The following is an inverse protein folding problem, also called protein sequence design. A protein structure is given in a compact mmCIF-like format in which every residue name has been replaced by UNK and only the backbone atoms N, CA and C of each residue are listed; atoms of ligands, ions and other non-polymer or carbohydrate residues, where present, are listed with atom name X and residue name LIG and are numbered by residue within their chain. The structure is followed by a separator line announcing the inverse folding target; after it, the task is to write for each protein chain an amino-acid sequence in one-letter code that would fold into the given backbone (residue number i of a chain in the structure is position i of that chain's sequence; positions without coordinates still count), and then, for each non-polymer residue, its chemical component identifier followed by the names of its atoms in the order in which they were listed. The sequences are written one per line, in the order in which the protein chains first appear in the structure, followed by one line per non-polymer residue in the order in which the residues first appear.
data_IF_124685134735
#
_entry.id   IF_124685134735
#
_cell.length_a   1.000
_cell.length_b   1.000
_cell.length_c   1.000
_cell.angle_alpha   90.00
_cell.angle_beta   90.00
_cell.angle_gamma   90.00
#
_symmetry.space_group_name_H-M   'P 1'
#
loop_
_entity.id
_entity.type
_entity.pdbx_description
1 polymer ?
#
# COMPACT_ATOMS: atom_id res chain seq x y z
N UNK A 1 2.49 32.26 -9.63
CA UNK A 1 3.57 30.72 -8.95
C UNK A 1 2.59 29.82 -7.80
N UNK A 2 1.83 29.35 -7.87
CA UNK A 2 1.20 28.53 -7.34
C UNK A 2 1.76 28.20 -5.35
N UNK A 3 1.16 28.84 -4.92
CA UNK A 3 1.53 28.65 -3.04
C UNK A 3 1.52 27.23 -2.68
N UNK A 4 2.33 26.48 -3.17
CA UNK A 4 2.23 24.88 -2.76
C UNK A 4 2.41 24.58 -1.02
N UNK A 5 2.84 25.76 -0.19
CA UNK A 5 2.78 25.84 1.08
C UNK A 5 1.45 25.65 1.93
N UNK A 6 -0.06 26.11 1.28
CA UNK A 6 -0.87 26.49 1.50
C UNK A 6 -2.03 25.32 1.37
N UNK A 7 -1.20 24.22 0.52
CA UNK A 7 -2.05 22.91 0.00
C UNK A 7 -1.96 22.37 1.39
N UNK A 8 -3.08 21.27 1.55
CA UNK A 8 -3.48 20.76 2.49
C UNK A 8 -2.89 19.19 2.25
N UNK A 9 -2.13 18.70 3.34
CA UNK A 9 -1.44 17.30 3.79
C UNK A 9 -2.62 17.04 4.18
N UNK A 10 -2.70 15.79 4.41
CA UNK A 10 -4.10 14.72 4.48
C UNK A 10 -3.93 13.77 5.04
N UNK A 11 -2.70 13.38 4.98
CA UNK A 11 -2.55 11.41 5.63
C UNK A 11 -2.69 11.54 7.52
N UNK A 12 -3.11 10.39 7.91
CA UNK A 12 -3.19 10.25 9.47
C UNK A 12 -2.59 8.87 9.21
N UNK A 13 -1.76 8.62 10.33
CA UNK A 13 -0.63 7.50 9.58
C UNK A 13 -1.32 6.34 10.64
N UNK A 14 -1.56 5.20 10.05
CA UNK A 14 -2.11 3.82 9.95
C UNK A 14 -1.65 3.27 11.70
N UNK A 15 -2.83 3.11 12.60
CA UNK A 15 -2.30 2.65 13.62
C UNK A 15 -1.34 1.57 13.22
N UNK A 16 -0.70 1.17 14.38
CA UNK A 16 0.21 -0.34 14.38
C UNK A 16 -1.06 -1.72 14.91
N UNK A 17 -0.66 -2.66 13.71
CA UNK A 17 -1.46 -3.76 13.46
C UNK A 17 -0.38 -4.92 13.13
N UNK A 18 -0.47 -5.76 13.93
CA UNK A 18 0.18 -6.82 13.84
C UNK A 18 -0.07 -8.13 12.71
N UNK A 19 -1.38 -7.94 12.48
CA UNK A 19 -1.78 -8.60 11.53
C UNK A 19 -1.81 -8.06 9.98
N UNK A 20 -1.06 -7.08 9.64
CA UNK A 20 -1.06 -6.43 8.39
C UNK A 20 0.02 -7.59 8.13
N UNK A 21 -0.93 -8.21 6.44
CA UNK A 21 0.34 -9.20 5.37
C UNK A 21 1.81 -8.47 5.66
N UNK A 22 3.11 -8.90 5.41
CA UNK A 22 3.92 -8.62 4.95
C UNK A 22 4.27 -8.90 3.44
N UNK A 23 4.73 -7.79 2.93
CA UNK A 23 4.50 -8.13 1.44
C UNK A 23 5.23 -9.27 0.61
N UNK A 24 6.43 -9.92 1.59
CA UNK A 24 6.89 -11.16 1.47
C UNK A 24 5.91 -11.92 1.50
N UNK A 25 4.78 -12.16 1.78
CA UNK A 25 3.95 -13.08 1.83
C UNK A 25 3.24 -13.22 -0.14
N UNK A 26 3.76 -12.32 -0.52
CA UNK A 26 2.83 -12.35 -1.76
C UNK A 26 4.07 -12.05 -3.03
N UNK A 27 5.55 -11.32 -2.71
CA UNK A 27 6.97 -11.52 -3.58
C UNK A 27 7.94 -12.20 -3.09
N UNK A 28 8.95 -12.14 -4.11
CA UNK A 28 9.78 -13.10 -3.90
C UNK A 28 11.46 -11.79 -3.81
N UNK A 29 11.55 -11.25 -3.01
CA UNK A 29 13.04 -10.50 -2.68
C UNK A 29 13.45 -10.53 -3.94
N UNK A 30 14.86 -10.73 -4.23
CA UNK A 30 15.39 -10.93 -5.85
C UNK A 30 16.88 -10.49 -5.52
N UNK A 31 17.90 -11.35 -5.63
CA UNK A 31 19.46 -10.92 -5.32
C UNK A 31 19.46 -10.06 -5.46
N UNK A 32 19.40 -8.84 -6.54
CA UNK A 32 19.61 -7.68 -7.47
C UNK A 32 18.40 -7.55 -8.38
N UNK A 33 18.62 -5.88 -8.39
CA UNK A 33 17.50 -5.64 -9.42
C UNK A 33 18.11 -4.67 -10.45
N UNK A 34 17.38 -4.36 -11.02
CA UNK A 34 18.11 -3.01 -12.55
C UNK A 34 18.60 -1.91 -11.76
N UNK A 35 19.19 -1.23 -12.46
CA UNK A 35 19.93 -0.16 -11.96
C UNK A 35 18.91 0.84 -11.98
N UNK A 36 17.94 0.89 -12.90
CA UNK A 36 16.40 1.73 -12.56
C UNK A 36 15.12 1.02 -13.26
N UNK A 37 14.14 1.22 -12.95
CA UNK A 37 12.64 0.69 -13.67
C UNK A 37 12.01 1.72 -13.73
N UNK A 38 11.08 1.46 -13.99
CA UNK A 38 9.52 2.16 -14.65
C UNK A 38 8.32 1.41 -14.58
N UNK A 39 6.98 1.83 -13.32
CA UNK A 39 6.07 1.20 -14.39
C UNK A 39 5.95 1.43 -15.36
N UNK A 40 5.13 0.40 -16.45
CA UNK A 40 4.25 1.16 -17.55
C UNK A 40 3.19 0.22 -17.44
N UNK A 41 1.59 1.24 -17.98
CA UNK A 41 1.66 2.84 -18.41
C UNK A 41 1.78 3.29 -16.77
N UNK A 42 2.35 5.10 -17.02
CA UNK A 42 2.29 5.73 -16.14
C UNK A 42 0.87 7.07 -16.59
N UNK A 43 0.77 7.57 -15.84
CA UNK A 43 -0.36 8.57 -15.24
C UNK A 43 -0.34 9.58 -16.58
N UNK A 44 -0.87 10.28 -17.49
CA UNK A 44 -0.42 10.66 -18.13
C UNK A 44 -0.45 11.94 -17.40
N UNK A 45 -1.13 12.68 -16.76
CA UNK A 45 -2.13 14.29 -16.49
C UNK A 45 -1.54 13.69 -14.97
N UNK A 46 -1.01 14.27 -14.41
CA UNK A 46 -0.97 14.50 -12.67
C UNK A 46 -2.16 15.22 -12.50
N UNK A 47 -2.68 14.34 -10.95
CA UNK A 47 -3.71 15.05 -10.67
C UNK A 47 -3.57 16.33 -9.49
N UNK A 48 -4.70 16.96 -9.37
CA UNK A 48 -4.48 18.51 -8.58
C UNK A 48 -5.47 17.76 -6.95
N UNK A 49 -5.48 17.54 -6.09
CA UNK A 49 -6.37 17.50 -4.59
C UNK A 49 -6.65 18.60 -4.30
N UNK A 50 -6.69 20.00 -4.77
CA UNK A 50 -7.00 21.37 -4.68
C UNK A 50 -6.93 21.65 -2.90
N UNK A 51 -7.44 22.24 -2.60
CA UNK A 51 -7.40 22.36 -1.01
C UNK A 51 -7.91 21.39 0.25
N UNK A 52 -8.29 19.89 -0.34
CA UNK A 52 -8.50 18.64 0.25
C UNK A 52 -7.47 17.91 0.48
N UNK A 53 -7.57 17.27 1.77
CA UNK A 53 -6.51 16.41 2.68
C UNK A 53 -6.47 15.44 1.67
N UNK A 54 -7.27 14.83 0.51
CA UNK A 54 -7.36 13.94 0.16
C UNK A 54 -5.86 12.76 -1.00
N UNK A 55 -4.77 13.53 -0.55
CA UNK A 55 -3.70 12.84 -1.20
C UNK A 55 -3.70 11.39 -1.03
N UNK A 56 -4.39 10.64 0.10
CA UNK A 56 -4.21 8.87 -0.18
C UNK A 56 -5.43 8.26 -0.96
N UNK A 57 -6.30 9.13 -1.11
CA UNK A 57 -7.18 9.08 -2.83
C UNK A 57 -7.00 9.08 -3.90
N UNK A 58 -5.97 10.09 -4.17
CA UNK A 58 -5.12 10.59 -4.96
C UNK A 58 -4.28 9.38 -5.72
N UNK A 59 -3.22 9.17 -4.85
CA UNK A 59 -2.36 8.23 -5.16
C UNK A 59 -2.65 6.52 -4.94
N UNK A 60 -3.64 6.26 -4.25
CA UNK A 60 -4.67 4.95 -4.59
C UNK A 60 -5.22 5.39 -5.77
N UNK A 61 -5.75 5.98 -6.48
CA UNK A 61 -6.57 6.60 -7.23
C UNK A 61 -5.79 6.05 -9.17
N UNK A 62 -4.31 6.56 -8.48
CA UNK A 62 -3.64 6.60 -9.59
C UNK A 62 -2.69 5.17 -9.91
N UNK A 63 -2.84 4.48 -8.26
CA UNK A 63 -2.35 2.90 -8.49
C UNK A 63 -3.62 2.29 -9.21
N UNK A 64 -4.94 2.46 -9.06
CA UNK A 64 -6.13 1.48 -9.65
C UNK A 64 -5.81 1.85 -11.23
N UNK A 65 -5.91 2.77 -11.67
CA UNK A 65 -5.47 3.47 -13.06
C UNK A 65 -5.05 3.09 -13.49
N UNK A 66 -3.47 2.85 -13.01
CA UNK A 66 -2.31 2.13 -13.87
C UNK A 66 -2.14 0.59 -13.92
N UNK A 67 -3.10 0.22 -12.87
CA UNK A 67 -2.95 -1.62 -12.96
C UNK A 67 -4.25 -1.83 -13.99
N UNK A 68 -5.47 -0.63 -13.95
CA UNK A 68 -6.53 -1.56 -14.64
C UNK A 68 -6.21 -0.93 -16.33
N UNK A 69 -5.39 -0.02 -16.84
CA UNK A 69 -4.76 0.27 -17.60
C UNK A 69 -3.61 -0.60 -18.40
N UNK A 70 -2.89 -1.65 -17.65
CA UNK A 70 -2.16 -2.66 -18.14
C UNK A 70 -2.98 -3.66 -18.30
N UNK A 71 -4.11 -4.06 -17.33
CA UNK A 71 -4.84 -5.19 -17.62
C UNK A 71 -5.60 -5.30 -18.71
N UNK A 72 -6.53 -4.18 -18.80
CA UNK A 72 -7.86 -3.71 -19.97
C UNK A 72 -7.11 -3.50 -21.17
N UNK A 73 -5.97 -2.43 -20.75
CA UNK A 73 -5.17 -2.24 -22.30
C UNK A 73 -5.93 -1.16 -22.25
N UNK A 74 -6.86 -0.19 -21.75
CA UNK A 74 -7.71 0.92 -21.96
C UNK A 74 -7.60 1.75 -20.73
N UNK A 75 -7.36 2.89 -20.59
CA UNK A 75 -6.91 3.79 -19.35
C UNK A 75 -9.02 4.40 -19.02
N UNK A 76 -9.06 3.90 -17.77
CA UNK A 76 -10.53 4.43 -17.40
C UNK A 76 -10.05 5.28 -15.83
N UNK A 77 -10.83 6.25 -15.85
CA UNK A 77 -10.76 7.11 -14.57
C UNK A 77 -11.37 6.85 -13.47
N UNK A 78 -10.87 6.57 -12.22
CA UNK A 78 -11.11 6.40 -11.02
C UNK A 78 -11.40 7.56 -10.30
N UNK A 79 -12.87 7.60 -9.50
CA UNK A 79 -13.26 8.30 -8.33
C UNK A 79 -12.13 8.82 -7.10
N UNK A 80 -11.20 9.86 -7.22
CA UNK A 80 -10.37 9.78 -5.86
C UNK A 80 -11.81 10.31 -4.33
N UNK A 81 -12.82 11.33 -4.88
CA UNK A 81 -13.91 11.23 -4.32
C UNK A 81 -14.88 10.28 -3.73
N UNK A 82 -14.90 9.41 -4.54
CA UNK A 82 -15.41 8.07 -3.79
C UNK A 82 -14.48 7.40 -2.66
N UNK A 83 -13.55 6.96 -3.23
CA UNK A 83 -12.26 6.60 -2.22
C UNK A 83 -12.17 7.49 -1.00
N UNK A 84 -12.04 8.49 -0.89
CA UNK A 84 -12.07 9.94 0.31
C UNK A 84 -13.53 9.50 0.61
N UNK A 85 -14.35 9.35 0.43
CA UNK A 85 -15.81 9.18 0.63
C UNK A 85 -16.18 7.81 1.49
N UNK A 86 -16.48 6.83 0.67
CA UNK A 86 -16.80 5.77 1.05
C UNK A 86 -16.54 4.98 2.14
N UNK A 87 -16.20 5.95 3.32
CA UNK A 87 -15.34 5.08 4.62
C UNK A 87 -16.76 4.24 5.22
N UNK A 88 -16.57 3.21 6.24
CA UNK A 88 -17.48 2.86 6.91
C UNK A 88 -17.17 3.47 8.61
N UNK A 89 -18.36 3.54 9.30
CA UNK A 89 -18.34 3.43 11.16
C UNK A 89 -16.89 3.97 11.47
N UNK A 90 -16.55 2.84 11.60
CA UNK A 90 -15.24 2.25 12.36
C UNK A 90 -13.77 3.24 11.82
N UNK A 91 -14.59 3.81 10.24
CA UNK A 91 -13.01 4.60 9.94
C UNK A 91 -12.78 6.12 10.66
N UNK A 92 -11.49 6.63 9.90
CA UNK A 92 -11.86 7.87 10.52
C UNK A 92 -13.07 8.80 9.79
N UNK A 93 -13.65 9.70 10.79
CA UNK A 93 -14.64 10.49 10.20
C UNK A 93 -14.22 11.94 9.62
N UNK A 94 -13.16 12.06 9.96
CA UNK A 94 -12.56 13.62 9.33
C UNK A 94 -12.40 14.07 8.27
N UNK A 95 -11.80 15.36 8.27
CA UNK A 95 -10.78 15.77 7.29
C UNK A 95 -8.99 15.16 6.95
N UNK A 96 -8.62 14.88 5.50
CA UNK A 96 -7.42 13.49 5.78
C UNK A 96 -8.58 12.10 5.72
N UNK A 97 -7.03 11.16 5.51
CA UNK A 97 -7.21 10.18 5.50
C UNK A 97 -6.63 9.45 5.88
N UNK A 98 -7.04 7.93 6.90
CA UNK A 98 -6.26 6.93 7.46
C UNK A 98 -5.87 5.89 5.95
N UNK A 99 -4.09 5.56 5.76
CA UNK A 99 -4.24 4.99 4.69
C UNK A 99 -4.49 3.26 4.86
N UNK A 100 -4.68 2.34 5.72
CA UNK A 100 -5.42 1.84 5.92
C UNK A 100 -6.62 1.64 5.95
N UNK A 101 -7.51 2.43 6.14
CA UNK A 101 -8.58 2.44 5.99
C UNK A 101 -8.94 2.52 4.59
N UNK A 102 -8.45 3.53 3.63
CA UNK A 102 -8.59 3.51 2.38
C UNK A 102 -7.91 1.82 1.43
N UNK A 103 -7.38 1.44 1.82
CA UNK A 103 -7.31 0.11 1.52
C UNK A 103 -8.07 -0.60 1.85
N UNK A 104 -9.33 -1.25 3.06
CA UNK A 104 -9.93 -1.24 3.46
C UNK A 104 -11.03 -1.14 2.73
N UNK A 105 -11.61 -0.29 2.08
CA UNK A 105 -12.68 0.61 1.09
C UNK A 105 -12.24 0.16 -0.10
N UNK A 106 -11.07 0.20 -0.85
CA UNK A 106 -10.64 -0.24 -1.73
C UNK A 106 -10.89 -2.12 -1.72
N UNK A 107 -10.43 -2.89 -0.78
CA UNK A 107 -10.54 -4.27 -0.66
C UNK A 107 -12.06 -4.72 -0.73
N UNK A 108 -13.15 -3.80 -0.14
CA UNK A 108 -14.55 -4.61 0.07
C UNK A 108 -15.10 -3.68 -0.36
N UNK A 109 -15.17 -2.31 -0.99
CA UNK A 109 -15.69 -1.58 -2.31
C UNK A 109 -15.52 -1.25 -3.59
N UNK A 110 -14.05 -1.26 -3.34
CA UNK A 110 -13.18 -0.86 -4.67
C UNK A 110 -13.41 0.39 -5.24
N UNK A 111 -13.55 1.12 -6.29
CA UNK A 111 -13.75 2.52 -6.84
C UNK A 111 -14.51 2.67 -7.81
N UNK A 112 -15.54 3.71 -7.85
CA UNK A 112 -16.16 4.10 -8.96
C UNK A 112 -15.60 4.91 -10.15
N UNK A 113 -16.02 4.92 -11.22
CA UNK A 113 -15.55 5.92 -12.68
C UNK A 113 -15.95 6.98 -11.94
N UNK A 114 -14.39 8.09 -12.54
CA UNK A 114 -14.75 10.06 -11.92
C UNK A 114 -15.94 9.73 -12.59
N UNK A 115 -16.59 9.74 -13.55
CA UNK A 115 -17.57 9.81 -13.82
C UNK A 115 -18.93 9.99 -13.51
N UNK A 116 -19.39 8.87 -12.68
CA UNK A 116 -20.10 8.85 -11.34
C UNK A 116 -19.93 9.82 -10.02
N UNK A 117 -18.66 9.88 -9.97
CA UNK A 117 -18.44 11.26 -9.05
C UNK A 117 -17.31 11.93 -8.59
N UNK A 118 -17.45 13.18 -10.01
CA UNK A 118 -16.69 13.69 -10.45
C UNK A 118 -16.38 14.56 -9.13
N UNK A 119 -14.41 14.93 -8.81
CA UNK A 119 -14.11 16.07 -8.67
C UNK A 119 -13.28 15.91 -7.55
N UNK A 120 -13.18 16.36 -6.40
CA UNK A 120 -12.60 15.97 -5.30
C UNK A 120 -13.44 17.29 -3.99
N UNK A 121 -13.86 17.16 -2.79
CA UNK A 121 -14.81 17.42 -1.83
C UNK A 121 -14.61 17.79 -0.57
N UNK A 122 -14.42 18.48 0.44
CA UNK A 122 -14.25 18.07 1.70
C UNK A 122 -15.13 16.80 2.13
N UNK A 123 -14.48 16.05 3.52
CA UNK A 123 -14.68 14.97 3.30
C UNK A 123 -16.96 15.06 4.00
N UNK A 124 -17.41 15.93 4.80
CA UNK A 124 -18.18 15.78 5.10
C UNK A 124 -19.47 15.72 3.90
N UNK A 125 -19.00 16.83 3.00
CA UNK A 125 -19.76 17.09 1.87
C UNK A 125 -19.52 15.37 1.03
N UNK A 126 -18.58 15.38 0.07
CA UNK A 126 -18.25 13.88 -0.09
C UNK A 126 -19.03 12.88 0.49
N UNK A 127 -19.14 12.57 1.27
CA UNK A 127 -19.89 11.54 2.20
C UNK A 127 -21.47 11.56 2.33
N UNK A 128 -21.61 12.80 2.22
CA UNK A 128 -22.98 13.35 1.98
C UNK A 128 -23.45 12.61 0.37
N UNK A 129 -22.73 12.71 -0.28
CA UNK A 129 -22.89 12.36 -1.96
C UNK A 129 -22.97 11.01 -2.36
N UNK A 130 -22.81 10.00 -1.69
CA UNK A 130 -22.69 8.57 -2.27
C UNK A 130 -23.97 7.99 -2.55
N UNK A 131 -24.02 7.43 -3.37
CA UNK A 131 -24.69 6.71 -4.15
C UNK A 131 -24.91 5.43 -4.14
N UNK A 132 -26.04 4.61 -3.95
CA UNK A 132 -25.81 2.62 -4.62
C UNK A 132 -25.27 2.32 -5.73
N UNK A 133 -25.74 3.57 -6.70
CA UNK A 133 -24.78 3.66 -8.36
C UNK A 133 -23.21 3.42 -8.41
N UNK A 134 -22.98 4.38 -7.32
CA UNK A 134 -21.80 4.89 -7.18
C UNK A 134 -20.96 3.41 -6.58
N UNK A 135 -21.60 2.90 -5.24
CA UNK A 135 -21.43 1.24 -4.85
C UNK A 135 -21.43 0.12 -5.82
N UNK A 136 -22.28 -0.22 -6.12
CA UNK A 136 -22.58 -0.84 -7.91
C UNK A 136 -21.37 -0.92 -8.51
N UNK A 137 -21.25 0.44 -9.07
CA UNK A 137 -20.14 0.51 -10.06
C UNK A 137 -18.42 0.28 -9.88
N UNK A 138 -18.23 0.57 -8.67
CA UNK A 138 -17.47 0.24 -7.61
C UNK A 138 -17.02 -1.20 -7.13
N UNK A 139 -17.65 -1.94 -7.09
CA UNK A 139 -17.51 -3.22 -6.63
C UNK A 139 -16.72 -4.20 -7.39
N UNK A 140 -16.58 -4.22 -9.24
CA UNK A 140 -15.81 -5.24 -9.61
C UNK A 140 -14.29 -4.66 -9.77
N UNK A 141 -14.18 -3.15 -9.24
CA UNK A 141 -12.95 -2.90 -9.01
C UNK A 141 -12.02 -3.04 -8.20
N UNK A 142 -12.67 -3.49 -6.99
CA UNK A 142 -11.55 -4.00 -5.57
C UNK A 142 -10.24 -4.65 -5.82
N UNK A 143 -9.57 -4.75 -4.93
CA UNK A 143 -8.80 -4.99 -4.97
C UNK A 143 -8.79 -6.42 -4.04
N UNK A 144 -8.26 -7.69 -4.18
CA UNK A 144 -7.94 -8.52 -3.25
C UNK A 144 -7.44 -8.63 -2.28
N UNK A 145 -5.81 -8.26 -2.19
CA UNK A 145 -5.22 -8.29 -1.27
C UNK A 145 -4.51 -6.77 -1.17
N UNK A 146 -4.12 -5.90 0.20
CA UNK A 146 -2.84 -5.14 0.31
C UNK A 146 -1.69 -6.21 1.36
N UNK A 147 -0.45 -5.57 0.93
CA UNK A 147 0.28 -5.61 2.37
C UNK A 147 1.67 -4.70 2.83
N UNK A 148 1.77 -4.32 3.64
CA UNK A 148 2.87 -3.13 4.00
C UNK A 148 4.21 -4.07 3.72
N UNK A 149 5.00 -3.01 3.48
CA UNK A 149 5.98 -2.89 2.98
C UNK A 149 7.15 -2.48 3.93
N UNK A 150 8.13 -3.18 3.62
CA UNK A 150 9.45 -2.19 5.16
C UNK A 150 10.94 -2.22 4.64
N UNK A 151 11.31 -2.62 3.49
CA UNK A 151 12.53 -2.72 3.30
C UNK A 151 12.92 -1.99 1.71
N UNK A 152 13.93 -1.43 1.42
CA UNK A 152 14.35 -0.87 -0.19
C UNK A 152 13.39 -2.28 -1.34
N UNK A 153 14.40 -3.16 -0.78
CA UNK A 153 14.76 -4.42 -1.69
C UNK A 153 13.14 -4.84 -1.60
N UNK A 154 12.23 -5.07 -1.08
CA UNK A 154 11.06 -5.55 -0.97
C UNK A 154 10.18 -4.19 -1.88
N UNK A 155 10.70 -3.33 -1.80
CA UNK A 155 9.85 -2.10 -2.64
C UNK A 155 10.05 -1.95 -4.03
N UNK A 156 10.96 -2.44 -3.94
CA UNK A 156 11.42 -3.35 -5.60
C UNK A 156 10.47 -4.34 -6.21
N UNK A 157 10.68 -4.90 -5.26
CA UNK A 157 9.90 -6.29 -5.41
C UNK A 157 8.82 -6.18 -6.20
N UNK A 158 7.69 -5.12 -4.96
CA UNK A 158 6.47 -4.87 -5.27
C UNK A 158 6.66 -4.21 -6.35
N UNK A 159 7.23 -3.20 -6.98
CA UNK A 159 6.86 -2.25 -8.08
C UNK A 159 6.97 -3.13 -9.33
N UNK A 160 8.00 -4.09 -9.42
CA UNK A 160 8.15 -5.34 -10.35
C UNK A 160 7.40 -6.33 -10.50
N UNK A 161 6.81 -6.51 -9.21
CA UNK A 161 5.93 -7.65 -9.50
C UNK A 161 4.19 -7.76 -9.40
N UNK A 162 4.01 -6.67 -8.83
CA UNK A 162 2.61 -6.37 -8.57
C UNK A 162 1.98 -5.06 -8.93
N UNK A 163 2.90 -3.92 -8.99
CA UNK A 163 2.75 -2.63 -9.63
C UNK A 163 3.63 -1.34 -8.61
N UNK A 164 2.49 0.06 -8.54
CA UNK A 164 2.79 0.90 -8.16
C UNK A 164 2.80 0.66 -6.77
N UNK A 165 3.33 1.41 -5.76
CA UNK A 165 3.30 1.55 -4.17
C UNK A 165 2.83 2.73 -3.79
N UNK A 166 1.36 3.23 -2.77
CA UNK A 166 1.66 3.60 -2.02
C UNK A 166 2.84 4.08 -0.98
N UNK A 167 3.02 5.72 -0.67
CA UNK A 167 4.19 5.74 0.24
C UNK A 167 3.74 6.97 0.91
N UNK A 168 3.65 6.88 2.65
CA UNK A 168 3.37 7.73 3.06
C UNK A 168 4.95 8.61 3.43
N UNK A 169 4.64 9.86 3.36
CA UNK A 169 6.22 10.67 4.04
C UNK A 169 5.57 11.91 5.15
N UNK A 170 6.44 12.17 5.54
CA UNK A 170 6.90 13.22 6.22
C UNK A 170 7.06 14.27 5.59
N UNK A 171 6.62 15.46 5.10
CA UNK A 171 6.30 16.95 4.71
C UNK A 171 7.55 17.85 5.51
N UNK A 172 8.52 18.42 4.95
CA UNK A 172 9.48 19.13 5.67
C UNK A 172 9.69 20.37 3.94
N UNK A 173 10.02 21.32 4.46
CA UNK A 173 10.50 22.52 4.04
C UNK A 173 11.16 22.14 2.41
N UNK A 174 11.87 21.63 2.35
CA UNK A 174 12.25 20.77 1.00
C UNK A 174 11.54 20.11 0.18
N UNK A 175 10.29 19.75 0.65
CA UNK A 175 9.05 18.79 0.17
C UNK A 175 8.67 20.11 -1.08
N UNK A 176 8.68 21.08 -0.65
CA UNK A 176 7.66 22.43 -1.49
C UNK A 176 8.87 22.81 -2.59
N UNK A 177 9.47 22.42 -2.90
CA UNK A 177 10.34 22.83 -4.22
C UNK A 177 9.95 21.91 -5.44
N UNK A 178 9.74 20.96 -5.27
CA UNK A 178 8.92 19.44 -6.04
C UNK A 178 10.26 19.09 -6.89
N UNK A 179 10.12 18.39 -7.98
CA UNK A 179 11.01 17.89 -9.13
C UNK A 179 12.08 16.85 -8.26
N UNK A 180 13.20 17.06 -7.82
CA UNK A 180 14.40 16.40 -7.37
C UNK A 180 14.55 17.05 -5.71
N UNK A 181 14.01 16.19 -4.91
CA UNK A 181 14.23 16.27 -3.19
C UNK A 181 14.78 15.87 -2.52
N UNK A 182 15.43 16.66 -2.05
CA UNK A 182 16.54 16.46 -0.87
C UNK A 182 16.24 15.25 -0.11
N UNK A 183 17.05 14.60 0.84
CA UNK A 183 17.07 14.81 2.06
C UNK A 183 16.58 15.19 3.37
N UNK A 184 15.47 15.26 4.05
CA UNK A 184 15.64 16.63 4.81
C UNK A 184 16.39 16.67 6.09
N UNK A 185 16.82 17.97 6.34
CA UNK A 185 17.28 18.00 7.03
C UNK A 185 16.41 18.36 8.56
N UNK A 186 16.65 16.76 9.35
CA UNK A 186 15.33 16.90 10.53
C UNK A 186 15.15 17.60 11.54
N UNK A 187 17.03 18.25 11.76
CA UNK A 187 17.59 19.06 12.49
C UNK A 187 16.90 20.43 12.76
N UNK A 188 17.33 20.67 11.13
CA UNK A 188 16.70 22.20 10.40
C UNK A 188 15.87 22.67 10.14
N UNK A 189 14.80 21.88 9.25
CA UNK A 189 14.13 21.63 8.69
C UNK A 189 12.36 21.73 9.22
N UNK A 190 11.61 22.25 9.47
CA UNK A 190 10.09 22.37 10.43
C UNK A 190 9.80 21.23 9.40
N UNK A 191 8.47 20.25 10.33
CA UNK A 191 7.58 19.15 9.70
C UNK A 191 6.31 20.01 9.98
N UNK A 192 5.97 19.87 8.76
CA UNK A 192 4.74 20.01 8.09
C UNK A 192 3.46 19.24 8.60
N UNK A 193 3.40 18.03 8.37
CA UNK A 193 2.69 16.65 8.44
C UNK A 193 2.95 15.62 7.62
N UNK A 194 1.41 14.58 7.08
CA UNK A 194 2.14 13.66 6.08
C UNK A 194 1.68 13.72 5.13
N UNK A 195 2.20 13.15 4.19
CA UNK A 195 1.52 13.32 2.70
C UNK A 195 1.68 11.88 1.99
N UNK A 196 0.68 11.63 1.22
CA UNK A 196 0.91 10.39 0.13
C UNK A 196 1.16 10.80 -0.97
N UNK A 197 2.38 9.49 -1.55
CA UNK A 197 2.54 9.36 -2.85
C UNK A 197 2.66 8.07 -3.84
N UNK A 198 2.32 7.75 -5.13
CA UNK A 198 2.47 6.66 -5.52
C UNK A 198 4.20 6.70 -6.04
N UNK A 199 4.85 5.72 -5.72
CA UNK A 199 5.86 5.41 -6.29
C UNK A 199 5.37 4.74 -7.38
N UNK A 200 6.16 4.93 -8.65
CA UNK A 200 6.20 4.30 -9.60
C UNK A 200 7.53 3.49 -10.38
N UNK A 201 8.28 3.77 -9.67
CA UNK A 201 9.98 3.54 -10.06
C UNK A 201 10.69 3.64 -9.42
N UNK A 202 12.18 3.33 -9.75
CA UNK A 202 13.10 4.24 -9.30
C UNK A 202 14.58 4.36 -10.10
N UNK A 203 15.27 5.74 -9.89
CA UNK A 203 16.79 6.74 -11.04
C UNK A 203 17.62 5.87 -10.57
N UNK A 204 18.98 5.18 -11.65
CA UNK A 204 20.33 4.94 -11.00
C UNK A 204 20.88 5.27 -9.76
N UNK A 205 20.32 6.62 -9.46
CA UNK A 205 21.15 7.41 -8.45
C UNK A 205 20.61 6.72 -6.77
N UNK A 206 19.73 5.44 -6.58
CA UNK A 206 19.39 5.28 -5.63
C UNK A 206 17.71 6.65 -5.29
N UNK A 207 17.13 6.83 -6.25
CA UNK A 207 16.10 7.65 -5.88
C UNK A 207 14.70 6.89 -6.43
N UNK A 208 13.89 7.20 -5.71
CA UNK A 208 12.35 6.31 -5.86
C UNK A 208 11.75 7.98 -6.98
N UNK A 209 10.85 7.09 -8.27
CA UNK A 209 10.42 8.15 -8.86
C UNK A 209 8.80 7.91 -8.24
N UNK A 210 8.08 9.18 -7.81
CA UNK A 210 6.51 9.41 -7.59
C UNK A 210 5.79 9.73 -8.00
N UNK A 211 5.10 9.92 -8.34
CA UNK A 211 3.74 10.71 -8.74
C UNK A 211 3.32 11.42 -7.50
N UNK A 212 2.92 13.22 -7.45
CA UNK A 212 2.25 13.67 -6.56
C UNK A 212 0.73 13.91 -7.34
N UNK A 213 -0.01 14.22 -6.31
CA UNK A 213 -1.24 15.37 -6.63
C UNK A 213 -1.64 16.40 -6.80
N UNK A 214 -0.36 17.21 -6.77
CA UNK A 214 -0.40 19.18 -7.02
C UNK A 214 -0.57 19.40 -8.33
N UNK A 215 -0.73 18.87 -9.27
CA UNK A 215 -0.77 19.09 -10.72
C UNK A 215 0.34 19.12 -11.32
N UNK A 216 0.62 19.33 -12.73
CA UNK A 216 1.56 19.38 -13.71
C UNK A 216 2.28 20.82 -13.39
N UNK A 217 2.18 21.43 -12.95
CA UNK A 217 2.85 22.64 -12.45
C UNK A 217 3.96 22.63 -11.24
N UNK A 218 3.69 21.03 -10.37
CA UNK A 218 4.51 21.19 -9.55
C UNK A 218 5.96 20.60 -9.44
N UNK A 219 7.18 21.59 -9.63
CA UNK A 219 8.24 20.96 -9.36
C UNK A 219 8.28 21.03 -10.74
N UNK A 220 10.01 20.77 -11.18
CA UNK A 220 10.38 20.66 -12.41
C UNK A 220 10.35 19.02 -13.29
N UNK A 221 9.40 18.30 -12.75
CA UNK A 221 9.38 17.18 -13.05
C UNK A 221 8.07 16.60 -13.37
N UNK A 222 7.49 17.80 -13.36
CA UNK A 222 5.64 17.95 -13.93
C UNK A 222 5.52 17.12 -12.92
N UNK A 223 4.86 17.71 -12.00
CA UNK A 223 3.92 16.45 -10.86
C UNK A 223 4.40 15.41 -10.24
N UNK A 224 5.57 14.87 -10.92
CA UNK A 224 6.32 13.77 -11.07
C UNK A 224 7.39 14.60 -9.53
N UNK A 225 8.19 13.31 -8.69
CA UNK A 225 9.50 13.93 -8.00
C UNK A 225 9.91 12.78 -7.52
N UNK A 226 11.69 12.98 -7.14
CA UNK A 226 12.16 11.83 -6.97
C UNK A 226 12.48 12.01 -5.41
N UNK A 227 12.57 11.11 -4.69
CA UNK A 227 13.08 10.97 -3.69
C UNK A 227 13.87 9.87 -2.96
N UNK A 228 15.36 10.20 -2.60
CA UNK A 228 16.02 8.95 -2.00
C UNK A 228 15.74 8.32 -1.46
N UNK A 229 16.75 6.88 -2.02
CA UNK A 229 15.71 5.68 -0.67
C UNK A 229 16.09 5.66 0.49
N UNK A 230 16.47 6.44 1.39
CA UNK A 230 17.24 7.07 2.34
C UNK A 230 16.14 8.13 3.00
N UNK A 231 15.03 8.69 2.37
CA UNK A 231 13.97 9.92 2.17
C UNK A 231 13.04 9.04 4.18
N UNK A 232 12.83 10.17 5.07
CA UNK A 232 11.94 9.29 5.79
C UNK A 232 10.37 8.51 5.62
N UNK A 233 10.33 7.51 5.10
CA UNK A 233 9.16 6.96 5.17
C UNK A 233 8.08 6.06 6.16
N UNK A 234 7.56 6.71 6.66
CA UNK A 234 6.10 6.15 7.71
C UNK A 234 5.66 5.37 7.37
N UNK A 235 4.97 4.75 6.11
CA UNK A 235 4.34 3.46 5.71
C UNK A 235 4.09 3.17 3.96
N UNK A 236 4.57 2.22 4.29
CA UNK A 236 4.48 1.84 2.59
C UNK A 236 3.49 0.76 2.04
N UNK A 237 2.52 0.83 1.04
CA UNK A 237 1.55 -0.34 0.99
C UNK A 237 1.72 -0.82 -0.60
N UNK A 238 1.97 -1.68 -0.49
CA UNK A 238 1.64 -2.59 -2.23
C UNK A 238 -0.01 -3.05 -1.93
N UNK A 239 -0.50 -3.13 -3.24
CA UNK A 239 -1.93 -3.39 -3.42
C UNK A 239 -2.05 -4.28 -5.15
N UNK A 240 -3.05 -5.51 -4.43
CA UNK A 240 -3.06 -6.23 -6.33
C UNK A 240 -4.42 -6.67 -5.67
N UNK A 241 -5.38 -6.70 -7.50
CA UNK A 241 -5.87 -7.25 -7.93
C UNK A 241 -5.44 -8.74 -8.75
N UNK A 242 -4.66 -9.28 -8.51
CA UNK A 242 -3.93 -10.89 -8.67
C UNK A 242 -4.11 -11.64 -8.19
N UNK A 243 -4.97 -12.50 -8.39
CA UNK A 243 -5.39 -13.93 -7.57
C UNK A 243 -4.10 -14.73 -7.86
N UNK A 244 -3.11 -14.68 -6.76
CA UNK A 244 -2.18 -16.30 -7.20
C UNK A 244 -2.53 -17.31 -8.18
N UNK A 245 -1.94 -16.85 -8.99
CA UNK A 245 -2.54 -18.18 -10.33
C UNK A 245 -1.91 -19.62 -9.38
N UNK A 246 -2.59 -19.95 -8.74
CA UNK A 246 -2.90 -21.53 -8.56
C UNK A 246 -2.12 -22.39 -9.07
N UNK A 247 -2.18 -22.71 -10.11
CA UNK A 247 -1.32 -23.37 -11.01
C UNK A 247 0.05 -22.98 -11.46
N UNK A 248 0.72 -21.96 -11.21
CA UNK A 248 2.05 -21.45 -11.17
C UNK A 248 2.87 -21.70 -9.55
N UNK A 249 1.50 -22.32 -8.57
CA UNK A 249 2.22 -22.46 -7.37
C UNK A 249 2.18 -24.12 -7.17
N UNK A 250 1.47 -24.50 -7.51
CA UNK A 250 0.80 -26.18 -7.92
C UNK A 250 2.73 -26.92 -7.12
N UNK A 251 2.56 -26.96 -6.80
CA UNK A 251 4.43 -27.43 -6.06
C UNK A 251 4.87 -26.56 -5.11
N UNK A 252 4.45 -25.88 -5.09
CA UNK A 252 4.74 -24.49 -3.83
C UNK A 252 4.17 -24.11 -2.66
N UNK A 253 3.24 -25.57 -2.06
CA UNK A 253 2.67 -24.74 -0.99
C UNK A 253 3.70 -24.86 0.33
N UNK A 254 3.63 -23.62 0.84
CA UNK A 254 3.93 -23.39 1.99
C UNK A 254 3.26 -24.25 3.16
N UNK A 255 4.14 -24.85 4.13
CA UNK A 255 3.73 -25.85 4.95
C UNK A 255 3.00 -24.99 6.43
N UNK A 256 1.94 -25.62 6.29
CA UNK A 256 0.56 -24.58 7.57
C UNK A 256 1.58 -25.59 8.50
N UNK A 257 1.36 -25.08 9.66
CA UNK A 257 2.01 -25.89 10.89
C UNK A 257 0.34 -25.50 11.41
N UNK A 258 -0.32 -26.83 12.03
CA UNK A 258 -1.17 -27.16 12.75
C UNK A 258 -0.55 -27.14 14.02
N UNK A 259 -1.21 -26.42 15.42
CA UNK A 259 -1.18 -26.83 17.00
C UNK A 259 -2.12 -27.29 16.93
N UNK A 260 -2.40 -28.76 17.46
CA UNK A 260 -3.28 -29.00 18.00
C UNK A 260 -2.84 -29.22 19.34
N UNK A 261 -3.74 -28.62 20.68
CA UNK A 261 -3.62 -29.31 21.58
C UNK A 261 -3.52 -30.70 22.31
N UNK A 262 -2.77 -31.10 23.61
CA UNK A 262 -2.41 -32.83 23.58
C UNK A 262 -3.52 -33.18 24.16
N UNK A 263 -4.82 -32.47 24.56
CA UNK A 263 -6.09 -32.61 25.60
C UNK A 263 -6.69 -33.49 25.05
N UNK A 264 -7.56 -34.43 25.44
CA UNK A 264 -8.85 -34.90 24.97
C UNK A 264 -9.68 -34.33 25.77
N UNK A 265 -10.76 -33.46 24.89
CA UNK A 265 -11.85 -32.78 25.20
C UNK A 265 -12.67 -31.55 24.18
N UNK A 266 -11.54 -31.16 23.88
CA UNK A 266 -12.07 -29.91 23.09
C UNK A 266 -11.11 -29.21 21.92
N UNK A 267 -11.51 -29.95 20.81
CA UNK A 267 -10.46 -29.55 19.56
C UNK A 267 -10.40 -27.79 19.23
N UNK A 268 -9.47 -27.07 19.94
CA UNK A 268 -9.46 -26.13 18.71
C UNK A 268 -8.27 -25.85 18.08
N UNK A 269 -8.48 -26.34 16.72
CA UNK A 269 -7.34 -25.92 15.64
C UNK A 269 -6.76 -24.18 15.68
N UNK A 270 -5.69 -24.05 16.10
CA UNK A 270 -5.33 -22.74 15.75
C UNK A 270 -4.04 -22.94 14.45
N UNK A 271 -4.50 -21.92 13.66
CA UNK A 271 -3.94 -21.97 12.08
C UNK A 271 -2.58 -21.28 12.23
N UNK A 272 -1.78 -20.95 12.36
CA UNK A 272 -0.39 -19.90 12.56
C UNK A 272 0.42 -19.83 11.19
N UNK A 273 0.66 -19.15 10.83
CA UNK A 273 1.58 -18.86 9.88
C UNK A 273 2.71 -18.34 10.11
N UNK A 274 3.25 -19.26 10.21
CA UNK A 274 4.98 -18.52 10.68
C UNK A 274 6.16 -18.23 9.82
N UNK A 275 5.86 -18.21 8.86
CA UNK A 275 6.58 -17.84 7.43
C UNK A 275 6.87 -18.60 6.24
N UNK A 276 7.78 -18.02 5.30
CA UNK A 276 8.16 -19.09 4.21
C UNK A 276 9.35 -20.26 4.60
N UNK A 277 9.80 -20.73 4.00
CA UNK A 277 10.54 -22.22 3.87
C UNK A 277 11.08 -22.52 3.03
N UNK A 278 12.25 -23.05 2.68
CA UNK A 278 12.85 -23.38 1.27
C UNK A 278 12.34 -25.22 1.31
N UNK A 279 12.26 -25.75 2.64
CA UNK A 279 11.97 -26.65 2.54
C UNK A 279 11.30 -27.16 3.36
N UNK A 280 10.90 -28.54 3.54
CA UNK A 280 10.12 -28.96 5.28
C UNK A 280 11.33 -29.60 6.02
N UNK A 281 12.13 -29.66 5.79
CA UNK A 281 13.43 -29.77 6.81
C UNK A 281 13.25 -28.36 7.32
N UNK A 282 13.56 -27.28 6.86
CA UNK A 282 13.80 -25.90 7.10
C UNK A 282 12.69 -25.90 8.22
N UNK A 283 11.71 -26.15 7.56
CA UNK A 283 10.17 -25.41 8.63
C UNK A 283 10.44 -25.98 9.69
N UNK A 284 10.56 -27.75 9.55
CA UNK A 284 10.94 -28.64 10.88
C UNK A 284 12.09 -27.78 12.25
N UNK A 285 13.43 -27.72 11.62
CA UNK A 285 14.54 -26.94 12.82
C UNK A 285 14.29 -25.42 12.58
N UNK A 286 13.65 -24.73 11.96
CA UNK A 286 13.54 -23.18 12.42
C UNK A 286 12.62 -22.76 13.17
N UNK A 287 11.20 -23.25 12.91
CA UNK A 287 10.61 -23.31 13.91
C UNK A 287 9.63 -24.47 14.57
N UNK A 288 9.35 -25.63 13.91
CA UNK A 288 8.84 -26.66 14.54
C UNK A 288 9.34 -27.18 15.69
N UNK A 289 10.76 -27.28 15.66
CA UNK A 289 11.70 -27.89 16.72
C UNK A 289 11.65 -26.89 18.07
N UNK A 290 12.05 -25.47 17.58
CA UNK A 290 12.28 -24.77 18.66
C UNK A 290 11.33 -24.59 19.33
N UNK A 291 10.00 -24.10 19.18
CA UNK A 291 8.58 -23.98 19.47
C UNK A 291 8.05 -25.72 20.31
N UNK A 292 8.34 -26.50 19.87
CA UNK A 292 8.38 -27.63 20.83
C UNK A 292 8.69 -27.97 21.71
N UNK A 293 10.51 -27.43 21.70
CA UNK A 293 11.46 -26.87 23.03
C UNK A 293 10.83 -26.34 23.87
N UNK A 294 10.48 -24.94 23.72
CA UNK A 294 10.11 -23.95 24.36
C UNK A 294 8.39 -24.14 25.08
N UNK A 295 7.73 -24.86 24.53
CA UNK A 295 6.26 -25.12 25.06
C UNK A 295 6.63 -26.43 26.04
N UNK A 296 7.83 -27.55 25.88
CA UNK A 296 7.82 -28.23 26.73
C UNK A 296 8.83 -27.99 27.95
N UNK A 297 9.59 -26.82 27.64
CA UNK A 297 10.27 -25.91 28.82
C UNK A 297 8.63 -25.18 29.69
N UNK A 298 8.04 -25.14 29.52
CA UNK A 298 6.62 -24.39 30.21
C UNK A 298 5.60 -25.28 30.29
N UNK A 299 6.00 -26.43 30.14
CA UNK A 299 5.26 -27.79 30.80
C UNK A 299 4.00 -28.29 29.66
N UNK A 300 3.99 -27.35 28.47
CA UNK A 300 3.25 -27.41 27.32
C UNK A 300 3.21 -28.26 26.58
N UNK A 301 2.47 -28.88 25.90
CA UNK A 301 2.74 -29.47 24.73
C UNK A 301 1.91 -30.07 23.76
N UNK A 302 2.30 -29.43 22.69
CA UNK A 302 1.60 -28.96 20.92
C UNK A 302 2.45 -30.13 20.65
N UNK A 303 1.17 -30.67 19.17
CA UNK A 303 1.83 -31.70 18.29
C UNK A 303 1.75 -30.54 17.06
N UNK A 304 2.70 -30.58 16.12
CA UNK A 304 3.41 -29.91 15.28
C UNK A 304 3.16 -30.30 13.86
N UNK A 305 2.20 -30.14 13.15
CA UNK A 305 1.92 -31.17 11.63
C UNK A 305 2.06 -29.70 10.61
N UNK A 306 2.78 -30.35 9.74
CA UNK A 306 3.31 -29.41 8.35
C UNK A 306 2.74 -30.23 7.00
#
# INVERSE_FOLDING_TARGET
MDNYRTRKLGVIPSPKDYRDFHVTRFVRVKAAFPREFTVAPLVPAPYDQGDVGACVAFALKAIKEMQEQKERGKLTHFSAAYVYAAREEKHYQGEGMVPRDALDILLKRGVCREELFPGIYPYPVAASMLTDEMHQDAYPQRILAYAAIYTVEEMKAALMELGPVLVVIPVYDSFYQGGELPKPNTLAERMYGFHALTVVGWTPNNRWLALNSWGQNWGTLHGYCTLPFDYPISEMWTLTDYAPDEKKNEGKFDYQLFIEPAMKGFRRNWLVHLGRFASREEALERVAKPLQQDLAKLGKHCRVRL
#
